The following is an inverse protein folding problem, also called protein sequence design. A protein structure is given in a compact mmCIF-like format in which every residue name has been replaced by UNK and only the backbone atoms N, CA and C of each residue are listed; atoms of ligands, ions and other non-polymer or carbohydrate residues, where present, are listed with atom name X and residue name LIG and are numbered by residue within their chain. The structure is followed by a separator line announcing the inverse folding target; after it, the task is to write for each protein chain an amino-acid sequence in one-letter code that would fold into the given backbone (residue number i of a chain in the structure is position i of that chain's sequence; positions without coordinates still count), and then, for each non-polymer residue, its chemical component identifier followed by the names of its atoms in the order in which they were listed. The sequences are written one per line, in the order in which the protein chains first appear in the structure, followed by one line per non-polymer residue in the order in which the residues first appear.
data_IF_059054305718
#
_entry.id   IF_059054305718
#
_cell.length_a   1.000
_cell.length_b   1.000
_cell.length_c   1.000
_cell.angle_alpha   90.00
_cell.angle_beta   90.00
_cell.angle_gamma   90.00
#
_symmetry.space_group_name_H-M   'P 1'
#
loop_
_entity.id
_entity.type
_entity.pdbx_description
1 polymer ?
#
# COMPACT_ATOMS: atom_id res chain seq x y z
N UNK A 1 7.99 5.93 22.34
CA UNK A 1 8.68 4.88 21.69
C UNK A 1 9.14 5.46 20.32
N UNK A 2 10.29 5.83 19.68
CA UNK A 2 10.66 6.41 18.66
C UNK A 2 11.37 4.86 18.07
N UNK A 3 10.44 4.62 16.70
CA UNK A 3 10.55 3.58 15.75
C UNK A 3 12.02 4.08 14.98
N UNK A 4 12.86 3.40 14.06
CA UNK A 4 14.02 2.97 13.80
C UNK A 4 14.05 5.12 12.67
N UNK A 5 12.29 5.60 12.39
CA UNK A 5 12.60 6.37 11.00
C UNK A 5 11.93 7.02 12.07
N UNK A 6 11.56 8.70 11.67
CA UNK A 6 11.31 9.61 12.39
C UNK A 6 10.35 10.14 11.08
N UNK A 7 9.05 9.23 10.89
CA UNK A 7 7.51 9.71 10.12
C UNK A 7 7.49 10.92 10.46
N UNK A 8 6.88 11.78 9.81
CA UNK A 8 6.30 13.31 9.76
C UNK A 8 4.91 12.85 10.35
N UNK A 9 4.55 13.84 11.22
CA UNK A 9 3.09 13.47 11.94
C UNK A 9 1.64 13.79 10.47
N UNK A 10 1.25 12.74 10.40
CA UNK A 10 -0.34 12.33 9.87
C UNK A 10 0.32 12.06 8.32
N UNK A 11 1.46 11.05 7.98
CA UNK A 11 1.08 10.26 6.90
C UNK A 11 1.25 9.00 6.46
N UNK A 12 -0.42 8.45 7.20
CA UNK A 12 -1.03 7.19 6.71
C UNK A 12 -0.68 6.86 5.61
N UNK A 13 -0.89 8.20 4.16
CA UNK A 13 -0.14 7.53 2.74
C UNK A 13 1.31 7.19 2.50
N UNK A 14 2.05 7.14 3.41
CA UNK A 14 3.51 6.62 3.36
C UNK A 14 3.84 5.36 3.96
N UNK A 15 3.10 4.92 4.57
CA UNK A 15 3.53 3.60 4.66
C UNK A 15 3.28 2.68 3.48
N UNK A 16 3.95 1.81 2.59
CA UNK A 16 3.96 1.03 1.55
C UNK A 16 2.58 -0.02 1.75
N UNK A 17 3.10 -0.63 2.88
CA UNK A 17 2.06 -1.66 3.19
C UNK A 17 0.40 -1.46 3.25
N UNK A 18 0.46 -0.26 4.26
CA UNK A 18 -1.21 0.04 3.95
C UNK A 18 -1.76 0.47 2.97
N UNK A 19 -1.15 1.48 2.41
CA UNK A 19 -1.79 1.60 1.11
C UNK A 19 -2.17 0.69 0.07
N UNK A 20 -0.83 -0.38 0.00
CA UNK A 20 -0.31 -1.34 -1.27
C UNK A 20 -1.27 -2.65 -0.36
N UNK A 21 -1.33 -2.78 0.10
CA UNK A 21 -2.13 -3.93 0.70
C UNK A 21 -3.51 -3.97 0.72
N UNK A 22 -3.92 -3.14 1.43
CA UNK A 22 -5.17 -2.70 1.18
C UNK A 22 -5.82 -2.50 0.02
N UNK A 23 -5.56 -1.64 -1.03
CA UNK A 23 -5.44 -1.46 -2.16
C UNK A 23 -5.44 -2.70 -3.13
N UNK A 24 -4.89 -2.97 -2.93
CA UNK A 24 -4.59 -4.35 -3.90
C UNK A 24 -5.24 -5.77 -3.27
N UNK A 25 -5.34 -6.21 -1.96
CA UNK A 25 -6.53 -6.91 -1.58
C UNK A 25 -7.91 -6.58 -1.57
N UNK A 26 -8.51 -5.49 -1.68
CA UNK A 26 -9.76 -4.90 -2.33
C UNK A 26 -10.00 -5.43 -3.52
N UNK A 27 -9.14 -4.70 -4.56
CA UNK A 27 -9.05 -5.27 -6.03
C UNK A 27 -9.54 -6.64 -6.26
N UNK A 28 -8.74 -7.49 -5.80
CA UNK A 28 -8.66 -8.79 -5.68
C UNK A 28 -9.97 -9.57 -5.30
N UNK A 29 -9.97 -9.08 -4.13
CA UNK A 29 -11.39 -9.95 -3.53
C UNK A 29 -12.80 -9.04 -4.06
N UNK A 30 -13.07 -8.37 -4.74
CA UNK A 30 -14.26 -7.73 -5.60
C UNK A 30 -13.43 -7.48 -7.08
N UNK A 31 -12.49 -8.49 -7.46
CA UNK A 31 -12.65 -8.57 -9.28
C UNK A 31 -14.13 -9.02 -9.47
N UNK A 32 -14.56 -9.89 -8.77
CA UNK A 32 -15.88 -10.67 -9.00
C UNK A 32 -17.14 -10.72 -8.42
N UNK A 33 -17.99 -10.68 -8.47
CA UNK A 33 -18.65 -10.87 -7.47
C UNK A 33 -18.69 -11.71 -6.32
N UNK A 34 -18.94 -11.23 -5.18
CA UNK A 34 -18.59 -12.00 -3.81
C UNK A 34 -20.08 -12.97 -3.76
N UNK A 35 -20.01 -14.08 -3.49
CA UNK A 35 -20.88 -14.85 -3.51
C UNK A 35 -21.38 -15.45 -1.84
N UNK A 36 -20.32 -15.49 -0.89
CA UNK A 36 -21.12 -15.82 0.33
C UNK A 36 -19.93 -15.33 1.21
N UNK A 37 -20.09 -15.06 2.52
CA UNK A 37 -18.98 -14.73 3.49
C UNK A 37 -17.69 -15.69 3.52
N UNK A 38 -17.56 -17.04 3.11
CA UNK A 38 -16.49 -17.91 3.18
C UNK A 38 -15.59 -17.73 1.91
N UNK A 39 -16.50 -17.34 0.51
CA UNK A 39 -16.05 -16.76 -0.32
C UNK A 39 -14.88 -15.31 -0.49
N UNK A 40 -15.67 -14.82 0.16
CA UNK A 40 -15.27 -13.37 0.97
C UNK A 40 -13.75 -13.70 1.31
N UNK A 41 -13.40 -14.47 2.48
CA UNK A 41 -12.39 -15.01 3.43
C UNK A 41 -11.06 -15.41 2.33
N UNK A 42 -11.79 -16.49 1.54
CA UNK A 42 -11.01 -17.29 0.52
C UNK A 42 -10.26 -16.20 0.53
N UNK A 43 -10.58 -15.12 -0.73
CA UNK A 43 -10.40 -14.37 -1.59
C UNK A 43 -9.28 -13.57 -0.73
N UNK A 44 -9.08 -13.26 0.98
CA UNK A 44 -8.79 -12.38 1.14
C UNK A 44 -7.16 -12.93 1.56
N UNK A 45 -7.68 -14.54 1.87
CA UNK A 45 -6.41 -15.11 2.33
C UNK A 45 -5.43 -15.35 0.38
N UNK A 46 -6.18 -15.56 -0.27
CA UNK A 46 -5.53 -15.95 -1.42
C UNK A 46 -4.16 -14.68 -1.89
N UNK A 47 -5.37 -13.48 -2.11
CA UNK A 47 -4.48 -12.26 -2.28
C UNK A 47 -3.75 -11.69 -1.53
N UNK A 48 -3.90 -12.14 -0.01
CA UNK A 48 -2.01 -11.68 0.54
C UNK A 48 -1.25 -12.96 0.19
N UNK A 49 -1.54 -14.54 0.01
CA UNK A 49 -0.39 -15.36 -0.01
C UNK A 49 -0.51 -15.15 -1.79
N UNK A 50 -0.53 -14.42 -2.97
CA UNK A 50 -0.35 -14.25 -4.33
C UNK A 50 0.43 -13.07 -4.05
N UNK A 51 0.94 -12.35 -3.20
CA UNK A 51 2.05 -11.13 -2.76
C UNK A 51 3.01 -11.98 -2.90
N UNK A 52 3.91 -11.88 -4.18
CA UNK A 52 5.41 -12.45 -3.85
C UNK A 52 6.43 -11.21 -3.33
N UNK A 53 7.45 -11.49 -3.00
CA UNK A 53 8.90 -11.45 -2.41
C UNK A 53 8.92 -9.96 -3.25
N UNK A 54 8.75 -9.68 -4.47
CA UNK A 54 9.30 -9.38 -5.74
C UNK A 54 8.36 -8.00 -5.72
N UNK A 55 7.45 -8.62 -5.73
CA UNK A 55 6.18 -7.33 -5.27
C UNK A 55 6.03 -6.12 -4.42
N UNK A 56 6.34 -7.05 -3.19
CA UNK A 56 7.11 -5.90 -2.28
C UNK A 56 7.91 -5.12 -2.45
N UNK A 57 9.21 -5.91 -2.74
CA UNK A 57 10.30 -4.65 -3.00
C UNK A 57 9.99 -3.98 -3.80
N UNK A 58 9.21 -4.25 -5.10
CA UNK A 58 8.27 -2.98 -5.60
C UNK A 58 7.99 -1.94 -5.07
N UNK A 59 6.78 -2.38 -4.77
CA UNK A 59 6.15 -1.34 -3.40
C UNK A 59 6.89 -0.47 -2.48
N UNK A 60 7.80 -0.92 -1.90
CA UNK A 60 8.77 -0.08 -1.28
C UNK A 60 9.65 1.03 -1.72
N UNK A 61 10.29 0.08 -2.44
CA UNK A 61 11.24 1.33 -3.95
C UNK A 61 10.51 2.44 -4.39
N UNK A 62 8.70 1.99 -5.04
CA UNK A 62 7.84 2.78 -5.68
C UNK A 62 7.60 4.02 -4.24
N UNK A 63 7.72 3.47 -2.80
CA UNK A 63 7.26 4.31 -1.97
C UNK A 63 8.60 5.19 -1.90
N UNK A 64 10.15 4.42 -1.17
CA UNK A 64 10.94 5.55 -1.02
C UNK A 64 11.52 6.55 -2.44
N UNK A 65 11.23 5.80 -3.54
CA UNK A 65 11.11 7.06 -4.85
C UNK A 65 10.32 8.36 -4.61
N UNK A 66 8.96 8.10 -4.07
CA UNK A 66 8.00 9.13 -3.86
C UNK A 66 8.34 9.60 -2.71
N UNK A 67 8.93 9.43 -1.45
CA UNK A 67 9.48 9.67 -0.38
C UNK A 67 10.56 10.75 -0.53
N UNK A 68 11.60 10.54 -1.82
CA UNK A 68 12.75 10.92 -2.53
C UNK A 68 11.93 12.75 -2.96
N UNK A 69 11.26 12.35 -4.07
CA UNK A 69 10.23 13.35 -4.59
C UNK A 69 9.88 14.28 -3.62
N UNK A 70 9.12 14.15 -2.54
CA UNK A 70 8.52 14.28 -1.44
C UNK A 70 9.78 15.42 -0.55
N UNK A 71 11.03 14.82 -0.77
CA UNK A 71 11.77 15.62 0.09
C UNK A 71 12.69 16.31 -0.85
N UNK A 72 12.54 17.02 -2.25
CA UNK A 72 12.98 17.77 -2.91
C UNK A 72 12.47 19.34 -2.09
N UNK A 73 13.29 20.19 -1.82
CA UNK A 73 12.84 21.43 -0.83
C UNK A 73 11.53 22.11 -1.97
N UNK A 74 10.36 22.08 -1.95
CA UNK A 74 9.63 23.08 -1.92
C UNK A 74 8.11 22.57 -2.18
N UNK A 75 7.88 22.27 -0.98
CA UNK A 75 6.63 22.23 -0.27
C UNK A 75 5.25 22.08 -1.21
N UNK A 76 5.27 21.70 -2.11
CA UNK A 76 4.18 21.74 -2.78
C UNK A 76 3.42 20.24 -2.88
N UNK A 77 1.95 19.86 -2.07
CA UNK A 77 0.86 19.43 -2.55
C UNK A 77 1.01 19.06 -3.85
N UNK A 78 1.07 17.86 -4.66
CA UNK A 78 0.80 17.29 -5.75
C UNK A 78 -0.42 16.74 -5.82
N UNK A 79 -1.47 16.93 -6.17
CA UNK A 79 -2.83 16.45 -6.51
C UNK A 79 -2.45 16.04 -7.81
N UNK A 80 -2.54 15.05 -8.30
CA UNK A 80 -2.73 14.01 -9.44
C UNK A 80 -3.99 13.83 -9.95
N UNK A 81 -4.58 14.84 -11.37
CA UNK A 81 -5.79 14.55 -11.88
C UNK A 81 -6.37 13.53 -12.76
#
# INVERSE_FOLDING_TARGET
MKGPVAWPARSPDLTPTDFFLWGYTKDQVHRTGVTCFQDFKNRVVHSVEGITPQTCGNTFRASEYRMDIVRVPEGAQVEVQ
#
